data_IF_525703017496
#
_entry.id   IF_525703017496
#
_cell.length_a   1.000
_cell.length_b   1.000
_cell.length_c   1.000
_cell.angle_alpha   90.00
_cell.angle_beta   90.00
_cell.angle_gamma   90.00
#
_symmetry.space_group_name_H-M   'P 1'
#
loop_
_entity.id
_entity.type
_entity.pdbx_description
1 polymer ?
#
# COMPACT_ATOMS: atom_id res chain seq x y z
N UNK A 1 -31.95 54.83 3.44
CA UNK A 1 -32.68 53.82 2.05
C UNK A 1 -31.23 53.89 1.82
N UNK A 2 -30.45 54.48 1.24
CA UNK A 2 -28.65 54.45 0.88
C UNK A 2 -28.45 53.23 1.55
N UNK A 3 -28.32 53.10 3.08
CA UNK A 3 -27.36 52.38 3.46
C UNK A 3 -27.21 50.61 2.93
N UNK A 4 -28.96 50.76 2.74
CA UNK A 4 -29.65 49.21 3.09
C UNK A 4 -28.92 48.54 1.39
N UNK A 5 -29.27 49.77 0.59
CA UNK A 5 -29.03 49.24 -0.63
C UNK A 5 -27.21 48.80 -0.77
N UNK A 6 -26.92 49.42 -0.45
CA UNK A 6 -24.86 49.20 -0.14
C UNK A 6 -24.95 48.20 0.31
N UNK A 7 -25.54 47.73 1.84
CA UNK A 7 -25.45 46.30 1.84
C UNK A 7 -25.67 45.46 1.00
N UNK A 8 -27.16 45.41 0.30
CA UNK A 8 -27.42 44.34 -0.36
C UNK A 8 -26.48 44.27 -1.67
N UNK A 9 -25.98 45.24 -1.76
CA UNK A 9 -25.16 44.98 -3.57
C UNK A 9 -23.72 44.63 -3.06
N UNK A 10 -23.09 44.90 -1.69
CA UNK A 10 -22.00 44.34 -1.11
C UNK A 10 -22.46 42.64 -0.54
N UNK A 11 -23.82 42.16 -0.36
CA UNK A 11 -23.58 40.62 -0.04
C UNK A 11 -23.85 40.12 -1.67
N UNK A 12 -24.52 40.56 -2.36
CA UNK A 12 -24.62 39.74 -4.34
C UNK A 12 -23.28 40.07 -4.87
N UNK A 13 -22.74 41.23 -4.38
CA UNK A 13 -21.14 40.76 -5.30
C UNK A 13 -20.24 39.44 -4.27
N UNK A 14 -20.44 39.56 -3.39
CA UNK A 14 -19.77 38.47 -2.43
C UNK A 14 -20.14 37.43 -2.77
N UNK A 15 -21.59 36.99 -2.74
CA UNK A 15 -22.32 35.67 -3.03
C UNK A 15 -21.99 35.22 -4.54
N UNK A 16 -21.81 36.43 -5.64
CA UNK A 16 -21.39 36.17 -7.39
C UNK A 16 -20.04 35.63 -7.02
N UNK A 17 -19.04 36.54 -6.20
CA UNK A 17 -17.83 36.01 -6.22
C UNK A 17 -17.57 34.80 -5.93
N UNK A 18 -17.90 33.97 -4.57
CA UNK A 18 -17.92 32.72 -4.27
C UNK A 18 -18.30 31.68 -4.69
N UNK A 19 -19.79 32.16 -5.51
CA UNK A 19 -20.48 30.86 -6.47
C UNK A 19 -18.93 30.85 -7.66
N UNK A 20 -18.65 32.03 -8.35
CA UNK A 20 -17.96 31.99 -9.22
C UNK A 20 -16.37 31.46 -9.09
N UNK A 21 -16.13 31.63 -7.66
CA UNK A 21 -15.01 30.59 -7.26
C UNK A 21 -14.97 29.46 -7.30
N UNK A 22 -16.20 29.47 -6.74
CA UNK A 22 -16.58 27.60 -6.07
C UNK A 22 -16.74 27.08 -7.87
N UNK A 23 -17.61 27.43 -8.73
CA UNK A 23 -17.45 26.96 -10.21
C UNK A 23 -16.17 26.81 -10.68
N UNK A 24 -15.39 27.76 -10.60
CA UNK A 24 -14.02 27.48 -11.53
C UNK A 24 -13.37 26.65 -10.68
N UNK A 25 -13.21 26.19 -9.45
CA UNK A 25 -12.67 25.17 -9.01
C UNK A 25 -12.98 24.19 -8.97
N UNK A 26 -14.44 23.76 -9.36
CA UNK A 26 -15.25 22.28 -9.80
C UNK A 26 -14.81 22.27 -11.35
N UNK A 27 -14.36 23.82 -12.32
CA UNK A 27 -14.32 23.38 -13.72
C UNK A 27 -12.73 22.55 -14.25
N UNK A 28 -12.18 23.47 -12.68
CA UNK A 28 -10.46 23.12 -12.96
C UNK A 28 -10.37 21.48 -12.55
N UNK A 29 -10.81 21.43 -11.37
CA UNK A 29 -10.82 20.01 -10.41
C UNK A 29 -11.17 18.97 -12.12
N UNK A 30 -12.60 19.24 -12.72
CA UNK A 30 -12.81 18.60 -14.30
C UNK A 30 -12.37 18.19 -14.70
N UNK A 31 -11.65 19.63 -15.58
CA UNK A 31 -10.80 19.65 -16.61
C UNK A 31 -9.16 18.81 -16.20
N UNK A 32 -8.92 19.59 -15.00
CA UNK A 32 -7.69 17.97 -14.53
C UNK A 32 -8.06 16.80 -14.02
N UNK A 33 -9.08 16.36 -13.80
CA UNK A 33 -9.63 15.02 -13.87
C UNK A 33 -9.38 14.41 -15.27
N UNK A 34 -10.63 15.09 -15.60
CA UNK A 34 -10.46 14.73 -17.79
C UNK A 34 -8.77 14.18 -17.89
N UNK A 35 -7.71 15.50 -17.79
CA UNK A 35 -6.70 15.56 -18.50
C UNK A 35 -6.08 14.18 -18.31
N UNK A 36 -5.82 13.87 -16.60
CA UNK A 36 -5.65 12.40 -15.61
C UNK A 36 -5.64 11.61 -16.38
N UNK A 37 -7.43 11.03 -16.66
CA UNK A 37 -8.31 10.56 -16.90
C UNK A 37 -7.56 9.65 -18.62
N UNK A 38 -7.24 10.75 -19.74
CA UNK A 38 -7.20 11.09 -20.82
C UNK A 38 -5.45 10.22 -20.71
N UNK A 39 -5.00 10.92 -20.03
CA UNK A 39 -3.22 10.50 -20.02
C UNK A 39 -3.02 9.57 -19.51
N UNK A 40 -3.69 8.72 -18.62
CA UNK A 40 -3.68 6.79 -17.95
C UNK A 40 -4.22 6.61 -18.45
N UNK A 41 -4.95 6.25 -19.58
CA UNK A 41 -5.73 5.85 -20.39
C UNK A 41 -4.55 5.38 -22.13
N UNK A 42 -3.51 6.55 -22.14
CA UNK A 42 -2.70 6.43 -23.16
C UNK A 42 -1.86 5.80 -22.76
N UNK A 43 -0.71 6.20 -21.23
CA UNK A 43 0.27 5.70 -20.85
C UNK A 43 0.12 4.14 -20.66
N UNK A 44 1.28 3.55 -21.99
CA UNK A 44 0.97 2.49 -22.08
C UNK A 44 1.26 2.18 -20.47
N UNK A 45 0.75 0.40 -20.45
CA UNK A 45 0.69 -0.34 -18.67
C UNK A 45 1.97 -1.14 -19.27
N UNK A 46 2.88 -1.05 -19.35
CA UNK A 46 4.19 -2.33 -19.91
C UNK A 46 5.57 -1.76 -19.51
N UNK A 47 5.83 -0.72 -18.55
CA UNK A 47 7.02 -1.08 -17.91
C UNK A 47 7.06 -0.70 -16.31
N UNK A 48 7.94 -1.68 -15.76
CA UNK A 48 7.60 -1.65 -14.31
C UNK A 48 8.85 -0.36 -14.26
N UNK A 49 7.80 0.81 -13.12
CA UNK A 49 8.76 2.18 -12.39
C UNK A 49 9.91 1.78 -12.06
N UNK A 50 10.38 0.52 -11.16
CA UNK A 50 11.46 0.27 -10.81
C UNK A 50 12.66 0.18 -11.91
N UNK A 51 12.36 -0.52 -12.64
CA UNK A 51 13.50 -0.89 -13.83
C UNK A 51 13.80 0.37 -15.11
N UNK A 52 12.63 1.23 -15.23
CA UNK A 52 12.23 2.65 -15.45
C UNK A 52 13.17 3.51 -14.69
N UNK A 53 13.34 3.26 -12.90
CA UNK A 53 14.03 4.54 -12.43
C UNK A 53 15.30 3.84 -12.10
N UNK A 54 15.95 2.48 -12.20
CA UNK A 54 17.06 1.90 -12.10
C UNK A 54 17.58 1.24 -13.81
N UNK A 55 17.60 1.98 -14.59
CA UNK A 55 18.09 1.64 -15.81
C UNK A 55 19.28 0.85 -16.14
N UNK A 56 20.04 1.35 -15.22
CA UNK A 56 21.47 1.00 -15.29
C UNK A 56 21.47 -0.17 -14.44
N UNK A 57 21.17 -0.77 -14.00
CA UNK A 57 21.09 -2.34 -12.79
C UNK A 57 20.66 -3.66 -13.94
N UNK A 58 21.84 -4.19 -13.52
CA UNK A 58 21.96 -5.64 -14.16
C UNK A 58 20.86 -6.36 -12.95
N UNK A 59 19.49 -6.49 -13.51
CA UNK A 59 18.18 -7.03 -12.86
C UNK A 59 19.00 -8.99 -12.78
N UNK A 60 19.63 -9.39 -13.75
CA UNK A 60 19.95 -10.84 -13.29
C UNK A 60 21.07 -10.92 -12.64
N UNK A 61 21.44 -10.01 -11.90
CA UNK A 61 22.68 -9.84 -11.06
C UNK A 61 22.24 -10.20 -9.82
N UNK A 62 20.89 -9.01 -9.40
CA UNK A 62 20.10 -9.09 -8.53
C UNK A 62 19.85 -10.38 -8.33
N UNK A 63 18.71 -10.57 -8.92
CA UNK A 63 17.62 -11.83 -9.11
C UNK A 63 17.94 -13.01 -9.81
N UNK A 64 19.34 -14.16 -9.52
CA UNK A 64 20.05 -14.86 -10.13
C UNK A 64 19.22 -16.22 -10.27
N UNK A 65 17.97 -16.52 -9.95
CA UNK A 65 17.55 -17.39 -9.82
C UNK A 65 15.83 -17.23 -10.55
N UNK A 66 15.79 -15.79 -11.40
CA UNK A 66 14.33 -15.05 -12.00
C UNK A 66 14.85 -14.87 -13.17
N UNK A 67 13.93 -15.47 -14.25
CA UNK A 67 14.18 -15.05 -15.68
C UNK A 67 13.75 -13.89 -15.73
N UNK A 68 13.95 -12.97 -16.80
CA UNK A 68 13.71 -11.25 -16.85
C UNK A 68 12.29 -11.29 -16.80
N UNK A 69 11.24 -11.60 -17.29
CA UNK A 69 9.82 -11.98 -17.31
C UNK A 69 9.38 -11.87 -15.96
N UNK A 70 10.07 -12.87 -15.02
CA UNK A 70 9.68 -13.28 -13.53
C UNK A 70 10.11 -12.20 -12.87
N UNK A 71 11.53 -11.42 -12.86
CA UNK A 71 11.43 -10.14 -12.58
C UNK A 71 11.03 -9.26 -12.44
N UNK A 72 10.62 -8.98 -13.64
CA UNK A 72 9.52 -7.73 -14.20
C UNK A 72 8.39 -8.21 -13.59
N UNK A 73 7.60 -9.10 -13.58
CA UNK A 73 6.13 -9.58 -12.31
C UNK A 73 6.37 -9.16 -11.30
N UNK A 74 7.29 -9.76 -10.58
CA UNK A 74 8.00 -9.73 -9.37
C UNK A 74 8.18 -8.02 -8.58
N UNK A 75 8.63 -7.60 -9.14
CA UNK A 75 8.65 -6.03 -9.29
C UNK A 75 7.45 -5.24 -9.55
N UNK A 76 6.30 -5.22 -10.46
CA UNK A 76 5.29 -5.15 -10.91
C UNK A 76 4.52 -5.23 -9.54
N UNK A 77 4.29 -6.70 -9.27
CA UNK A 77 3.17 -7.16 -8.05
C UNK A 77 3.49 -6.21 -6.54
N UNK A 78 5.55 -5.85 -6.77
CA UNK A 78 5.96 -5.59 -5.27
C UNK A 78 5.24 -4.09 -5.64
N UNK A 79 5.45 -2.94 -6.66
CA UNK A 79 6.02 -1.69 -6.59
C UNK A 79 4.74 -0.96 -7.26
N UNK A 80 3.26 -1.65 -7.83
CA UNK A 80 2.38 -0.73 -8.80
C UNK A 80 0.91 -0.52 -7.70
N UNK A 81 1.09 -1.29 -7.08
CA UNK A 81 -0.12 -1.39 -6.73
C UNK A 81 -0.65 -0.62 -5.33
N UNK A 82 -1.78 0.08 -5.32
CA UNK A 82 -2.14 1.08 -4.80
C UNK A 82 -2.33 0.72 -3.44
N UNK A 83 -2.46 1.81 -2.89
CA UNK A 83 -2.64 1.61 -1.06
C UNK A 83 -4.23 1.63 -0.81
N UNK A 84 -4.64 1.17 0.09
CA UNK A 84 -6.25 1.78 0.83
C UNK A 84 -5.81 2.44 1.99
N UNK A 85 -6.95 3.62 2.15
CA UNK A 85 -7.26 3.94 3.06
C UNK A 85 -7.46 3.11 4.50
N UNK A 86 -6.82 3.57 5.44
CA UNK A 86 -7.46 2.51 6.98
C UNK A 86 -7.58 4.18 7.92
N UNK A 87 -8.30 3.58 8.91
CA UNK A 87 -8.19 4.61 10.34
C UNK A 87 -7.09 4.32 10.67
N UNK A 88 -7.06 5.14 11.58
CA UNK A 88 -6.19 5.53 12.28
C UNK A 88 -4.34 5.59 11.75
N UNK A 89 -4.19 4.35 11.10
CA UNK A 89 -2.93 4.47 10.60
C UNK A 89 -2.51 4.98 9.10
N UNK A 90 -3.57 5.48 8.84
CA UNK A 90 -4.00 6.40 7.68
C UNK A 90 -4.11 5.63 6.14
N UNK A 91 -3.68 4.74 5.70
CA UNK A 91 -3.48 3.59 4.46
C UNK A 91 -2.68 2.20 5.05
N UNK A 92 -3.47 1.14 4.10
CA UNK A 92 -3.13 -0.09 4.35
C UNK A 92 -2.30 -0.82 3.08
N UNK A 93 -1.57 -1.98 2.88
CA UNK A 93 -1.43 -2.51 1.35
C UNK A 93 -2.66 -3.33 1.31
N UNK A 94 -3.28 -2.85 0.18
CA UNK A 94 -4.43 -3.34 -0.65
C UNK A 94 -4.66 -5.09 -0.89
N UNK A 95 -5.91 -5.57 -0.69
CA UNK A 95 -5.29 -6.59 -0.61
C UNK A 95 -5.29 -6.96 -2.42
N UNK A 96 -4.25 -8.41 -2.23
CA UNK A 96 -3.53 -8.47 -3.60
C UNK A 96 -3.56 -9.59 -3.98
N UNK A 97 -3.07 -10.56 -5.17
CA UNK A 97 -2.88 -12.01 -5.20
C UNK A 97 -2.31 -12.17 -6.30
N UNK A 98 -1.09 -12.15 -6.46
CA UNK A 98 -0.31 -12.30 -7.69
C UNK A 98 0.63 -14.03 -7.21
N UNK A 99 1.21 -14.19 -8.36
CA UNK A 99 2.42 -15.01 -8.49
C UNK A 99 3.50 -14.90 -7.41
N UNK A 100 4.14 -13.79 -6.87
CA UNK A 100 5.34 -13.74 -5.98
C UNK A 100 4.95 -13.29 -4.66
N UNK A 101 3.57 -11.90 -4.64
CA UNK A 101 3.42 -11.09 -4.26
C UNK A 101 2.20 -11.30 -3.81
N UNK A 102 1.73 -12.16 -2.34
CA UNK A 102 0.60 -11.52 -1.90
C UNK A 102 0.00 -11.12 -0.71
N UNK A 103 -1.50 -10.48 -0.43
CA UNK A 103 -1.80 -9.65 0.90
C UNK A 103 -3.21 -9.92 0.69
N UNK A 104 -3.38 -10.33 2.21
CA UNK A 104 -4.81 -11.02 2.85
C UNK A 104 -5.40 -9.36 2.76
N UNK A 105 -6.92 -10.00 2.57
CA UNK A 105 -8.04 -8.67 3.60
C UNK A 105 -7.74 -8.21 4.16
N UNK A 106 -7.39 -8.68 5.36
CA UNK A 106 -6.39 -8.06 6.94
C UNK A 106 -5.48 -7.58 6.58
N UNK A 107 -5.23 -7.29 5.08
CA UNK A 107 -4.00 -6.27 4.94
C UNK A 107 -2.41 -6.82 5.42
N UNK A 108 -2.32 -8.28 5.70
CA UNK A 108 -0.70 -8.06 5.99
C UNK A 108 -0.08 -8.98 4.51
N UNK A 109 1.18 -9.25 4.89
CA UNK A 109 2.19 -9.90 3.39
C UNK A 109 1.62 -12.03 3.78
N UNK A 110 1.02 -12.22 2.72
CA UNK A 110 1.48 -13.79 3.07
C UNK A 110 2.85 -14.28 3.21
N UNK A 111 3.28 -14.91 4.10
CA UNK A 111 4.37 -15.86 3.90
C UNK A 111 4.46 -17.47 3.69
N UNK A 112 5.30 -17.96 3.59
CA UNK A 112 5.67 -19.22 2.72
C UNK A 112 4.54 -20.40 4.33
N UNK A 113 3.90 -20.91 3.88
CA UNK A 113 3.57 -22.16 4.70
C UNK A 113 2.29 -21.00 5.61
N UNK A 114 1.84 -19.93 5.42
CA UNK A 114 0.96 -19.14 6.26
C UNK A 114 -0.40 -19.95 7.05
N UNK A 115 -0.43 -19.73 8.14
CA UNK A 115 -1.34 -20.59 8.92
C UNK A 115 -2.94 -19.85 9.00
N UNK A 116 -3.89 -20.28 8.95
CA UNK A 116 -5.53 -19.20 9.09
C UNK A 116 -5.34 -18.12 9.60
N UNK A 117 -6.00 -17.13 9.14
CA UNK A 117 -6.62 -16.13 10.41
C UNK A 117 -7.80 -15.94 10.64
N UNK A 118 -8.29 -15.98 11.68
CA UNK A 118 -7.80 -15.79 12.75
C UNK A 118 -6.44 -16.85 13.14
N UNK A 119 -5.42 -16.14 14.22
CA UNK A 119 -4.82 -17.49 14.27
C UNK A 119 -5.14 -18.47 15.60
N UNK A 120 -4.41 -19.57 15.51
CA UNK A 120 -4.97 -20.64 16.24
C UNK A 120 -4.44 -20.53 17.80
N UNK A 121 -4.44 -21.26 18.45
CA UNK A 121 -4.16 -21.18 19.78
C UNK A 121 -3.04 -22.05 20.03
N UNK A 122 -2.67 -23.42 18.91
CA UNK A 122 -2.11 -24.30 19.16
C UNK A 122 -0.27 -24.05 18.45
N UNK A 123 -0.19 -23.68 17.49
CA UNK A 123 0.80 -22.58 17.01
C UNK A 123 1.81 -21.67 18.00
N UNK A 124 3.15 -21.58 17.95
CA UNK A 124 3.23 -20.24 18.29
C UNK A 124 3.17 -19.10 16.90
N UNK A 125 2.32 -18.05 17.50
CA UNK A 125 2.00 -16.97 16.75
C UNK A 125 2.99 -16.10 16.90
N UNK A 126 3.27 -15.45 16.06
CA UNK A 126 4.40 -14.58 15.83
C UNK A 126 4.03 -13.49 14.74
N UNK A 127 3.60 -11.94 15.22
CA UNK A 127 3.19 -10.93 14.73
C UNK A 127 4.48 -10.18 14.24
N UNK A 128 5.29 -9.48 13.38
CA UNK A 128 6.50 -8.74 13.03
C UNK A 128 5.56 -7.80 11.97
N UNK A 129 5.96 -6.71 12.78
CA UNK A 129 5.68 -5.01 12.05
C UNK A 129 6.95 -4.78 11.81
N UNK A 130 6.76 -3.68 10.84
CA UNK A 130 7.80 -2.70 10.76
C UNK A 130 7.16 -2.05 9.01
N UNK A 131 8.31 -1.24 8.47
CA UNK A 131 8.03 -0.74 7.09
C UNK A 131 8.09 -1.57 6.24
N UNK A 132 8.82 -0.47 5.03
CA UNK A 132 9.17 -1.99 3.45
C UNK A 132 9.86 -3.11 3.79
N UNK A 133 10.79 -3.03 4.64
CA UNK A 133 11.76 -3.99 5.01
C UNK A 133 11.24 -4.89 5.37
N UNK A 134 10.38 -4.96 6.37
CA UNK A 134 9.75 -5.80 6.86
C UNK A 134 8.66 -6.07 5.75
N UNK A 135 7.76 -5.71 5.34
CA UNK A 135 6.52 -5.97 3.88
C UNK A 135 7.26 -6.63 2.97
N UNK A 136 9.16 -6.54 2.66
CA UNK A 136 9.31 -7.29 1.92
C UNK A 136 9.43 -7.00 0.14
N UNK A 137 9.35 -5.64 0.50
CA UNK A 137 9.64 -4.48 -1.09
C UNK A 137 10.62 -4.88 -1.93
N UNK A 138 10.62 -6.17 -2.69
CA UNK A 138 11.37 -6.37 -4.10
C UNK A 138 11.44 -8.08 -3.93
N UNK A 139 11.26 -8.69 -3.43
CA UNK A 139 11.49 -10.15 -2.98
C UNK A 139 9.61 -10.95 -2.91
N UNK A 140 9.97 -12.23 -2.92
CA UNK A 140 8.69 -13.11 -2.99
C UNK A 140 8.25 -13.44 -1.55
N UNK A 141 6.61 -13.73 -1.48
CA UNK A 141 6.25 -14.33 0.14
C UNK A 141 7.33 -14.97 0.36
N UNK A 142 7.99 -16.18 0.18
CA UNK A 142 9.01 -17.00 0.61
C UNK A 142 10.26 -16.54 0.81
N UNK A 143 10.76 -15.12 0.27
CA UNK A 143 11.51 -14.45 0.85
C UNK A 143 11.95 -13.60 1.68
N UNK A 144 10.65 -13.16 2.22
CA UNK A 144 10.55 -12.30 3.08
C UNK A 144 11.36 -12.45 4.58
N UNK A 145 11.71 -11.43 5.47
CA UNK A 145 12.10 -11.40 6.40
C UNK A 145 11.01 -12.51 7.31
N UNK A 146 9.67 -12.67 7.41
CA UNK A 146 9.37 -13.13 7.99
C UNK A 146 8.81 -14.92 7.58
N UNK A 147 9.22 -14.80 6.21
CA UNK A 147 9.19 -16.22 6.42
C UNK A 147 10.90 -17.03 6.34
N UNK A 148 11.43 -16.44 5.99
CA UNK A 148 12.86 -17.24 6.97
C UNK A 148 12.88 -17.02 7.89
N UNK A 149 11.95 -16.12 9.08
CA UNK A 149 11.82 -16.58 10.57
C UNK A 149 11.13 -17.72 10.78
N UNK A 150 10.36 -18.04 10.11
CA UNK A 150 9.16 -18.88 10.49
C UNK A 150 9.60 -20.09 10.23
N UNK A 151 10.56 -20.24 8.87
CA UNK A 151 11.22 -21.69 8.42
C UNK A 151 12.21 -21.58 9.64
N UNK A 152 13.17 -21.01 9.75
CA UNK A 152 14.39 -20.68 10.93
C UNK A 152 13.98 -21.37 12.49
N UNK A 153 12.45 -20.79 12.41
CA UNK A 153 12.36 -21.02 14.03
C UNK A 153 11.68 -22.48 14.04
N UNK A 154 11.07 -23.05 12.89
CA UNK A 154 10.43 -24.35 12.94
C UNK A 154 11.30 -25.26 13.32
N UNK A 155 12.64 -25.20 12.24
CA UNK A 155 13.52 -26.22 12.19
C UNK A 155 14.30 -26.22 13.74
N UNK A 156 13.81 -25.02 14.57
CA UNK A 156 14.49 -25.33 16.17
C UNK A 156 13.64 -25.71 17.34
N UNK A 157 12.36 -26.29 16.58
CA UNK A 157 11.58 -26.06 17.71
C UNK A 157 10.13 -27.30 17.34
N UNK A 158 9.75 -28.23 18.20
CA UNK A 158 8.50 -29.27 17.95
C UNK A 158 7.25 -28.67 18.01
N UNK A 159 7.44 -27.17 18.28
CA UNK A 159 5.41 -26.83 18.16
C UNK A 159 5.65 -25.55 17.04
N UNK A 160 4.72 -26.16 16.20
CA UNK A 160 4.30 -25.53 15.02
C UNK A 160 4.45 -23.76 15.23
N UNK A 161 5.07 -23.08 14.25
CA UNK A 161 5.84 -21.36 14.16
C UNK A 161 4.74 -21.02 13.38
N UNK A 162 3.90 -20.27 13.49
CA UNK A 162 3.31 -19.13 12.62
C UNK A 162 3.89 -17.98 12.77
N UNK A 163 4.35 -17.22 11.34
CA UNK A 163 4.64 -15.69 11.27
C UNK A 163 3.47 -15.10 10.61
N UNK A 164 3.35 -13.93 11.25
CA UNK A 164 2.38 -13.34 10.29
C UNK A 164 3.17 -11.94 10.00
N UNK A 165 3.25 -11.45 8.79
CA UNK A 165 4.29 -9.97 8.71
C UNK A 165 3.26 -9.42 8.21
N UNK A 166 2.94 -8.19 9.10
CA UNK A 166 2.24 -6.82 9.22
C UNK A 166 3.14 -5.56 8.50
N UNK A 167 3.78 -5.82 8.06
CA UNK A 167 5.23 -4.98 7.58
C UNK A 167 3.89 -4.15 6.34
N UNK A 168 4.46 -2.82 6.47
CA UNK A 168 3.95 -1.54 5.32
C UNK A 168 4.37 -0.66 4.82
N UNK A 169 4.57 -0.70 3.49
CA UNK A 169 5.37 0.45 2.86
C UNK A 169 5.05 1.92 3.87
N UNK A 170 6.34 2.24 3.63
CA UNK A 170 6.48 3.52 4.53
C UNK A 170 6.31 4.15 5.77
N UNK A 171 5.63 2.69 6.59
CA UNK A 171 5.42 2.82 7.86
C UNK A 171 6.73 3.32 8.85
N UNK A 172 6.22 3.79 9.90
CA UNK A 172 6.85 4.19 10.71
C UNK A 172 6.23 3.90 12.52
N UNK A 173 7.13 3.65 13.40
CA UNK A 173 6.91 3.19 14.42
C UNK A 173 5.59 3.48 15.43
N UNK A 174 5.05 4.93 14.96
CA UNK A 174 3.67 5.23 15.32
C UNK A 174 2.30 4.92 14.82
N UNK A 175 2.90 4.49 13.81
CA UNK A 175 1.76 3.82 12.46
C UNK A 175 1.75 2.11 13.00
N UNK A 176 2.96 1.66 13.29
CA UNK A 176 3.10 0.07 13.55
C UNK A 176 2.41 -0.04 15.60
N UNK A 177 2.56 0.65 16.36
CA UNK A 177 2.07 0.52 17.44
C UNK A 177 0.46 0.65 17.40
N UNK A 178 0.39 1.52 16.61
CA UNK A 178 -1.29 1.97 15.83
C UNK A 178 -1.96 0.51 15.81
N UNK A 179 -1.23 -0.35 14.63
CA UNK A 179 -2.36 -1.33 13.88
C UNK A 179 -1.55 -2.74 14.71
N UNK A 180 -1.00 -2.52 16.27
CA UNK A 180 -0.67 -3.39 17.09
C UNK A 180 -1.50 -3.45 17.86
N UNK A 181 -2.23 -2.28 18.41
CA UNK A 181 -3.07 -1.88 19.75
C UNK A 181 -4.50 -2.33 18.84
N UNK A 182 -4.57 -1.82 17.56
CA UNK A 182 -6.24 -2.00 16.76
C UNK A 182 -6.11 -3.80 16.64
N UNK A 183 -5.06 -4.67 16.12
CA UNK A 183 -5.26 -5.74 16.05
C UNK A 183 -5.65 -6.44 17.55
N UNK A 184 -4.86 -6.45 19.07
CA UNK A 184 -5.29 -6.64 20.00
C UNK A 184 -6.40 -6.49 20.69
N UNK A 185 -7.10 -5.39 20.14
CA UNK A 185 -8.99 -4.86 20.60
C UNK A 185 -9.56 -5.45 19.48
N UNK A 186 -9.15 -6.34 18.18
CA UNK A 186 -9.93 -6.74 17.51
C UNK A 186 -10.34 -8.37 17.41
N UNK A 187 -9.17 -9.19 18.73
CA UNK A 187 -9.45 -9.99 18.73
C UNK A 187 -8.07 -11.09 18.91
#
# INVERSE_FOLDING_TARGET
MRRIQRLLSGFRYGATTLVAAVLLVLLLNAALSLVFYLRDGWSSPETNPVQETYDSVDWAVVYPDLEPDQIERLLAETWTRPHAYEPLTQFTERPYRGEYVNITEMGYRLGRDQGPWPPEDRPYNIFVFGGSTTFGYGVADDQTIASHLQRRLGERTTREVRVYNFGRGMYRSSQERVLFEQLLVSG
#
